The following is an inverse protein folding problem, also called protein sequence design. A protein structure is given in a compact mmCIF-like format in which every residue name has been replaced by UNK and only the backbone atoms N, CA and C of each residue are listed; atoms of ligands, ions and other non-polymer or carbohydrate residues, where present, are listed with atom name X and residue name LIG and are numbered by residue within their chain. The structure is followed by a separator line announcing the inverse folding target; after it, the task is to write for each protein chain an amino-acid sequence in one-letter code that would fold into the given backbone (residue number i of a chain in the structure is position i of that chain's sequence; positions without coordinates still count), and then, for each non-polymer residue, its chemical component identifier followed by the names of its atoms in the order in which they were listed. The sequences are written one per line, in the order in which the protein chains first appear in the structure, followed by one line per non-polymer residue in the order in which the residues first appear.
data_IF_364884020992
#
_entry.id   IF_364884020992
#
_cell.length_a   1.000
_cell.length_b   1.000
_cell.length_c   1.000
_cell.angle_alpha   90.00
_cell.angle_beta   90.00
_cell.angle_gamma   90.00
#
_symmetry.space_group_name_H-M   'P 1'
#
loop_
_entity.id
_entity.type
_entity.pdbx_description
1 polymer ?
#
# COMPACT_ATOMS: atom_id res chain seq x y z
N UNK A 1 -1.47 14.95 7.42
CA UNK A 1 -1.35 16.36 8.53
C UNK A 1 0.21 16.87 8.55
N UNK A 2 0.97 16.89 8.40
CA UNK A 2 2.28 17.09 8.29
C UNK A 2 2.19 17.76 6.73
N UNK A 3 1.44 17.29 5.95
CA UNK A 3 1.89 18.00 4.32
C UNK A 3 1.15 19.12 4.26
N UNK A 4 -0.26 19.15 4.75
CA UNK A 4 -0.97 20.55 4.68
C UNK A 4 -0.48 21.41 5.16
N UNK A 5 0.49 21.27 6.26
CA UNK A 5 0.80 22.70 7.36
C UNK A 5 2.05 23.18 6.64
N UNK A 6 2.83 22.41 5.69
CA UNK A 6 3.64 23.02 4.64
C UNK A 6 3.30 23.76 3.88
N UNK A 7 2.25 22.84 2.82
CA UNK A 7 1.76 23.37 2.16
C UNK A 7 1.06 25.11 2.49
N UNK A 8 0.18 24.65 3.89
CA UNK A 8 -0.12 26.71 4.40
C UNK A 8 0.59 27.45 4.16
N UNK A 9 1.70 27.21 4.53
CA UNK A 9 3.51 28.30 4.77
C UNK A 9 3.72 28.21 3.41
N UNK A 10 4.05 27.53 2.56
CA UNK A 10 4.59 27.70 1.23
C UNK A 10 3.79 28.46 0.32
N UNK A 11 2.81 28.07 0.17
CA UNK A 11 1.73 29.35 -0.75
C UNK A 11 1.81 30.26 -0.74
N UNK A 12 1.27 30.89 0.78
CA UNK A 12 1.60 32.48 0.97
C UNK A 12 2.62 33.07 1.13
N UNK A 13 4.17 32.21 1.23
CA UNK A 13 5.22 33.07 1.20
C UNK A 13 5.71 33.06 -0.66
N UNK A 14 4.79 32.38 -1.28
CA UNK A 14 5.35 32.46 -2.73
C UNK A 14 4.48 33.60 -3.29
N UNK A 15 3.04 33.74 -2.94
CA UNK A 15 2.66 34.91 -3.34
C UNK A 15 2.78 36.42 -2.47
N UNK A 16 3.58 36.30 -1.51
CA UNK A 16 4.24 37.34 -1.43
C UNK A 16 5.18 37.78 -1.32
N UNK A 17 6.17 37.03 -2.05
CA UNK A 17 7.43 37.24 -3.14
C UNK A 17 7.20 38.17 -3.80
N UNK A 18 6.55 37.22 -5.15
CA UNK A 18 5.47 37.68 -6.02
C UNK A 18 5.21 39.20 -6.29
N UNK A 19 4.40 39.45 -5.23
CA UNK A 19 3.58 40.96 -4.84
C UNK A 19 4.50 41.29 -4.83
N UNK A 20 5.69 41.57 -3.39
CA UNK A 20 6.73 42.55 -3.46
C UNK A 20 7.66 42.73 -4.71
N UNK A 21 7.82 41.50 -5.42
CA UNK A 21 8.30 41.78 -6.78
C UNK A 21 7.85 42.78 -7.38
N UNK A 22 6.88 42.10 -7.76
CA UNK A 22 5.79 43.87 -8.45
C UNK A 22 5.69 44.60 -7.56
N UNK A 23 5.52 45.31 -6.49
CA UNK A 23 5.90 46.69 -5.88
C UNK A 23 7.16 47.33 -6.19
N UNK A 24 8.12 46.52 -6.27
CA UNK A 24 9.48 46.65 -6.48
C UNK A 24 9.66 47.05 -7.61
N UNK A 25 9.49 46.49 -8.85
CA UNK A 25 9.24 46.63 -10.23
C UNK A 25 8.14 48.10 -10.58
N UNK A 26 7.20 48.37 -9.89
CA UNK A 26 6.38 49.54 -10.27
C UNK A 26 7.49 50.65 -9.22
N UNK A 27 7.40 50.62 -8.27
CA UNK A 27 8.30 51.80 -7.69
C UNK A 27 9.68 52.04 -8.55
N UNK A 28 10.82 51.05 -8.87
CA UNK A 28 11.96 51.45 -9.25
C UNK A 28 11.54 51.82 -11.09
N UNK A 29 10.96 50.95 -11.83
CA UNK A 29 10.63 51.16 -13.02
C UNK A 29 9.60 52.24 -13.28
N UNK A 30 8.59 52.48 -12.56
CA UNK A 30 8.08 53.79 -12.62
C UNK A 30 9.05 55.63 -12.53
N UNK A 31 10.04 55.15 -11.26
CA UNK A 31 11.04 56.26 -11.61
C UNK A 31 12.20 56.24 -12.79
N UNK A 32 12.12 55.17 -13.28
CA UNK A 32 13.40 55.19 -14.66
C UNK A 32 12.50 56.26 -15.92
N UNK A 33 10.95 55.57 -15.20
CA UNK A 33 10.22 56.30 -16.93
C UNK A 33 9.74 57.50 -16.12
N UNK A 34 9.74 57.65 -15.39
CA UNK A 34 10.16 59.18 -14.88
C UNK A 34 11.33 60.42 -15.54
N UNK A 35 12.49 59.53 -15.11
CA UNK A 35 13.67 59.99 -15.35
C UNK A 35 13.69 60.19 -17.16
N UNK A 36 12.61 59.27 -17.81
CA UNK A 36 12.86 59.29 -19.69
C UNK A 36 13.91 58.01 -19.58
N UNK A 37 14.33 57.14 -18.82
CA UNK A 37 15.63 55.71 -19.12
C UNK A 37 14.74 54.87 -19.39
N UNK A 38 13.34 54.55 -19.35
CA UNK A 38 12.73 53.63 -19.42
C UNK A 38 11.51 54.31 -20.10
N UNK A 39 10.67 53.51 -21.37
CA UNK A 39 9.27 53.48 -21.75
C UNK A 39 8.40 52.78 -20.93
N UNK A 40 7.12 53.27 -20.73
CA UNK A 40 5.84 52.66 -20.16
C UNK A 40 5.54 51.39 -20.68
N UNK A 41 5.83 51.04 -21.79
CA UNK A 41 6.17 49.74 -22.34
C UNK A 41 6.66 48.81 -21.98
N UNK A 42 7.96 48.95 -21.82
CA UNK A 42 9.45 48.18 -21.11
C UNK A 42 8.79 47.93 -19.74
N UNK A 43 8.18 48.88 -19.18
CA UNK A 43 7.72 48.61 -17.79
C UNK A 43 6.68 47.33 -17.96
N UNK A 44 5.82 47.68 -18.63
CA UNK A 44 4.75 46.82 -18.40
C UNK A 44 5.31 45.52 -19.35
N UNK A 45 6.39 45.36 -20.22
CA UNK A 45 6.35 44.14 -20.51
C UNK A 45 7.20 43.14 -19.48
N UNK A 46 8.39 43.63 -19.03
CA UNK A 46 9.20 43.43 -17.34
C UNK A 46 8.53 43.24 -16.67
N UNK A 47 7.59 43.55 -15.83
CA UNK A 47 5.87 43.10 -15.02
C UNK A 47 5.89 42.35 -15.79
N UNK A 48 4.83 41.80 -16.81
CA UNK A 48 4.25 40.38 -17.42
C UNK A 48 5.47 39.31 -17.39
N UNK A 49 7.09 39.61 -17.70
CA UNK A 49 7.83 38.86 -17.76
C UNK A 49 7.97 37.78 -15.99
N UNK A 50 7.86 39.06 -15.37
CA UNK A 50 7.89 38.33 -13.99
C UNK A 50 7.03 37.77 -13.67
N UNK A 51 5.63 38.06 -14.34
CA UNK A 51 4.32 37.36 -14.00
C UNK A 51 4.21 35.68 -14.35
N UNK A 52 5.13 35.93 -15.44
CA UNK A 52 5.16 34.58 -15.99
C UNK A 52 6.06 33.68 -15.94
N UNK A 53 6.79 34.09 -15.09
CA UNK A 53 8.01 33.04 -14.21
C UNK A 53 7.26 32.68 -12.87
N UNK A 54 6.34 33.03 -12.74
CA UNK A 54 5.41 32.80 -11.39
C UNK A 54 5.21 31.31 -11.63
N UNK A 55 4.48 31.29 -12.59
CA UNK A 55 3.64 29.49 -12.95
C UNK A 55 4.79 28.58 -12.99
N UNK A 56 6.02 28.23 -13.94
CA UNK A 56 7.26 27.52 -13.55
C UNK A 56 7.57 27.46 -12.34
N UNK A 57 7.99 28.59 -11.63
CA UNK A 57 8.00 28.07 -10.08
C UNK A 57 7.05 27.69 -9.28
N UNK A 58 5.28 27.49 -9.91
CA UNK A 58 4.75 26.91 -8.93
C UNK A 58 4.54 25.37 -9.33
N UNK A 59 4.83 25.08 -10.79
CA UNK A 59 4.85 23.84 -11.22
C UNK A 59 6.53 23.33 -10.87
N UNK A 60 7.51 23.63 -10.34
CA UNK A 60 8.71 23.28 -10.05
C UNK A 60 8.21 22.32 -8.25
N UNK A 61 7.01 23.10 -7.44
CA UNK A 61 6.86 22.67 -6.01
C UNK A 61 5.87 21.51 -6.53
N UNK A 62 4.88 21.66 -7.34
CA UNK A 62 4.09 20.17 -7.46
C UNK A 62 5.71 19.32 -8.18
N UNK A 63 5.95 19.60 -9.58
CA UNK A 63 6.81 18.31 -9.38
C UNK A 63 7.68 17.62 -8.44
N UNK A 64 8.08 18.23 -7.51
CA UNK A 64 8.70 17.64 -6.08
C UNK A 64 8.04 17.54 -5.19
N UNK A 65 6.48 17.85 -5.27
CA UNK A 65 5.84 16.59 -4.29
C UNK A 65 5.38 15.24 -5.12
N UNK A 66 5.09 15.50 -6.32
CA UNK A 66 4.65 14.62 -7.14
C UNK A 66 5.91 13.10 -6.99
N UNK A 67 6.83 13.61 -6.88
CA UNK A 67 8.04 12.62 -6.80
C UNK A 67 8.41 11.79 -5.93
N UNK A 68 7.53 12.92 -4.40
CA UNK A 68 7.68 12.28 -2.99
C UNK A 68 6.57 10.95 -2.74
N UNK A 69 5.47 11.68 -3.52
CA UNK A 69 3.94 10.37 -3.74
C UNK A 69 4.66 8.96 -4.60
N UNK A 70 4.89 9.40 -5.65
CA UNK A 70 5.97 8.76 -6.64
C UNK A 70 6.63 7.12 -5.52
N UNK A 71 7.68 7.77 -5.04
CA UNK A 71 8.79 6.98 -4.49
C UNK A 71 7.34 6.51 -3.40
N UNK A 72 6.68 6.43 -2.42
CA UNK A 72 6.16 5.91 -1.83
C UNK A 72 5.45 5.06 -2.26
N UNK A 73 4.44 5.54 -3.26
CA UNK A 73 3.99 4.48 -3.44
C UNK A 73 4.59 3.09 -4.53
N UNK A 74 5.75 3.65 -5.11
CA UNK A 74 6.75 2.79 -5.55
C UNK A 74 7.34 1.47 -4.52
N UNK A 75 7.44 2.72 -3.50
CA UNK A 75 7.91 1.25 -2.24
C UNK A 75 7.21 0.17 -1.99
N UNK A 76 5.70 0.76 -1.81
CA UNK A 76 4.46 -0.16 -1.35
C UNK A 76 4.66 -1.46 -2.35
N UNK A 77 4.72 -1.14 -3.74
CA UNK A 77 4.72 -2.05 -4.56
C UNK A 77 5.74 -3.22 -4.57
N UNK A 78 6.26 -2.36 -4.34
CA UNK A 78 7.67 -3.22 -4.09
C UNK A 78 8.18 -4.07 -2.90
N UNK A 79 7.15 -3.72 -1.77
CA UNK A 79 7.32 -4.81 -0.77
C UNK A 79 6.11 -5.53 -1.06
N UNK A 80 5.30 -5.29 -1.74
CA UNK A 80 4.09 -6.66 -2.47
C UNK A 80 4.91 -7.83 -3.61
N UNK A 81 5.85 -7.00 -3.92
CA UNK A 81 6.37 -7.72 -5.24
C UNK A 81 7.55 -8.58 -4.27
N UNK A 82 8.20 -8.08 -3.43
CA UNK A 82 9.15 -8.48 -3.00
C UNK A 82 8.67 -9.72 -1.90
N UNK A 83 7.53 -9.88 -1.28
CA UNK A 83 7.04 -10.51 -0.56
C UNK A 83 7.21 -11.96 -0.81
N UNK A 84 7.87 -12.88 -0.46
CA UNK A 84 8.22 -14.28 -0.11
C UNK A 84 7.02 -15.23 0.57
N UNK A 85 5.55 -15.96 -0.88
CA UNK A 85 4.73 -16.63 -0.59
C UNK A 85 5.18 -17.41 0.77
N UNK A 86 4.76 -17.44 1.79
CA UNK A 86 5.04 -18.56 3.03
C UNK A 86 4.73 -19.85 2.48
N UNK A 87 3.46 -19.86 1.85
CA UNK A 87 3.24 -21.49 1.53
C UNK A 87 4.02 -21.28 -0.51
N UNK A 88 4.72 -22.50 -0.13
CA UNK A 88 5.15 -22.58 -1.50
C UNK A 88 5.30 -23.97 -1.40
N UNK A 89 4.83 -25.09 -2.98
CA UNK A 89 4.83 -26.42 -2.68
C UNK A 89 6.28 -26.70 -3.09
N UNK A 90 6.52 -27.73 -2.37
CA UNK A 90 7.82 -28.30 -2.54
C UNK A 90 7.89 -28.81 -4.32
N UNK A 91 9.13 -28.56 -4.59
CA UNK A 91 9.87 -29.88 -5.90
C UNK A 91 9.36 -31.11 -5.58
N UNK A 92 9.52 -31.73 -4.90
CA UNK A 92 8.64 -33.10 -4.97
C UNK A 92 7.49 -33.38 -4.83
N UNK A 93 6.31 -32.25 -4.78
CA UNK A 93 5.21 -32.07 -4.44
C UNK A 93 4.33 -33.18 -5.73
N UNK A 94 3.73 -33.92 -4.83
CA UNK A 94 2.85 -34.87 -6.18
C UNK A 94 1.34 -34.44 -6.47
N UNK A 95 0.67 -34.21 -8.02
CA UNK A 95 -0.74 -33.83 -8.13
C UNK A 95 -1.29 -34.80 -7.06
N UNK A 96 -2.38 -34.66 -6.68
CA UNK A 96 -3.49 -35.21 -6.10
C UNK A 96 -4.41 -36.37 -7.42
N UNK A 97 -4.24 -37.60 -6.61
CA UNK A 97 -5.36 -38.22 -7.44
C UNK A 97 -6.41 -37.44 -7.91
N UNK A 98 -7.46 -38.33 -8.52
CA UNK A 98 -9.28 -38.02 -8.08
C UNK A 98 -9.68 -38.00 -6.53
N UNK A 99 -10.00 -37.26 -6.45
CA UNK A 99 -10.54 -36.59 -4.74
C UNK A 99 -11.78 -37.85 -4.80
N UNK A 100 -11.42 -38.33 -3.97
CA UNK A 100 -12.73 -39.10 -2.75
C UNK A 100 -13.67 -37.95 -1.83
N UNK A 101 -12.86 -36.98 -1.06
CA UNK A 101 -13.35 -36.05 -0.47
C UNK A 101 -13.30 -36.62 1.07
N UNK A 102 -12.24 -37.58 1.46
CA UNK A 102 -12.07 -37.52 2.86
C UNK A 102 -11.33 -36.48 3.32
N UNK A 103 -11.46 -36.03 4.62
CA UNK A 103 -10.78 -34.96 5.50
C UNK A 103 -10.21 -35.41 6.51
N UNK A 104 -9.43 -35.52 6.95
CA UNK A 104 -8.66 -35.59 8.33
C UNK A 104 -7.98 -34.68 9.37
N UNK A 105 -8.08 -34.37 10.20
CA UNK A 105 -7.59 -34.29 10.90
C UNK A 105 -6.91 -34.20 12.30
N UNK A 106 -5.49 -34.64 12.47
CA UNK A 106 -4.67 -35.12 13.33
C UNK A 106 -4.01 -33.85 14.09
N UNK A 107 -4.68 -33.59 15.66
CA UNK A 107 -3.60 -33.11 16.26
C UNK A 107 -3.19 -31.53 15.43
N UNK A 108 -4.08 -31.06 14.88
CA UNK A 108 -3.83 -29.98 14.41
C UNK A 108 -4.04 -28.76 15.11
N UNK A 109 -3.37 -27.73 15.21
CA UNK A 109 -3.44 -26.58 16.13
C UNK A 109 -2.14 -25.67 14.93
N UNK A 110 -3.44 -24.13 15.35
CA UNK A 110 -2.59 -23.15 14.12
C UNK A 110 -2.46 -21.64 14.85
N UNK A 111 -1.32 -21.44 14.90
CA UNK A 111 -1.01 -20.03 15.32
C UNK A 111 -0.80 -19.06 14.35
N UNK A 112 -1.20 -18.27 13.71
CA UNK A 112 -1.11 -17.11 13.21
C UNK A 112 0.15 -16.31 13.46
N UNK A 113 1.40 -15.75 12.71
CA UNK A 113 2.10 -15.30 12.75
C UNK A 113 2.00 -14.17 14.19
N UNK A 114 1.02 -13.10 13.97
CA UNK A 114 0.48 -12.07 14.62
C UNK A 114 0.27 -11.88 15.92
N UNK A 115 -0.23 -13.53 16.02
CA UNK A 115 -1.12 -13.75 17.44
C UNK A 115 -0.67 -14.01 18.16
N UNK A 116 -0.79 -13.95 19.93
CA UNK A 116 0.13 -14.82 20.79
C UNK A 116 -0.31 -15.82 21.12
N UNK A 117 -1.66 -16.04 20.85
CA UNK A 117 -2.57 -17.32 21.24
C UNK A 117 -2.83 -18.18 20.22
N UNK A 118 -2.74 -19.57 20.00
CA UNK A 118 -3.39 -20.22 19.24
C UNK A 118 -4.85 -20.31 18.99
N UNK A 119 -4.92 -19.73 17.46
CA UNK A 119 -6.85 -19.91 16.86
C UNK A 119 -7.47 -21.24 17.11
N UNK A 120 -6.57 -22.49 16.61
CA UNK A 120 -7.12 -23.81 16.99
C UNK A 120 -5.88 -24.70 18.14
N UNK A 121 -6.36 -25.41 18.79
CA UNK A 121 -5.40 -26.23 19.85
C UNK A 121 -6.05 -27.83 19.84
N UNK A 122 -5.31 -28.90 18.91
CA UNK A 122 -5.56 -30.00 19.48
C UNK A 122 -6.98 -30.35 18.41
N UNK A 123 -7.01 -29.96 17.55
CA UNK A 123 -8.33 -30.50 16.77
C UNK A 123 -7.99 -31.63 15.94
N UNK A 124 -8.79 -32.56 16.00
CA UNK A 124 -8.88 -34.12 15.96
C UNK A 124 -10.68 -34.31 15.06
N UNK A 125 -10.73 -34.57 14.02
CA UNK A 125 -11.60 -34.26 13.31
C UNK A 125 -11.37 -35.30 11.97
N UNK A 126 -12.47 -36.30 11.88
CA UNK A 126 -12.47 -37.07 10.79
C UNK A 126 -13.88 -37.05 9.81
N UNK A 127 -14.01 -36.52 8.28
CA UNK A 127 -14.83 -36.30 7.70
C UNK A 127 -14.72 -36.97 6.78
N UNK A 128 -16.16 -38.42 6.47
CA UNK A 128 -16.09 -38.98 5.34
C UNK A 128 -16.26 -38.49 3.84
N UNK A 129 -16.08 -39.23 2.97
CA UNK A 129 -16.64 -39.00 1.61
C UNK A 129 -18.46 -38.79 1.64
N UNK A 130 -18.93 -37.91 0.91
CA UNK A 130 -20.44 -37.22 0.60
C UNK A 130 -21.14 -36.97 2.55
N UNK A 131 -19.93 -36.98 3.35
CA UNK A 131 -20.76 -36.78 4.51
C UNK A 131 -20.67 -34.93 4.88
N UNK A 132 -22.13 -34.37 5.22
CA UNK A 132 -22.15 -33.34 5.68
C UNK A 132 -21.81 -32.97 6.94
N UNK A 133 -21.36 -31.97 7.42
CA UNK A 133 -20.37 -31.23 8.29
C UNK A 133 -20.58 -29.96 9.01
N UNK A 134 -21.49 -29.97 10.06
CA UNK A 134 -21.59 -28.30 10.33
C UNK A 134 -20.87 -28.06 11.38
N UNK A 135 -19.88 -26.96 11.35
CA UNK A 135 -19.15 -26.19 12.29
C UNK A 135 -19.59 -25.15 13.08
N UNK A 136 -20.31 -25.17 14.20
CA UNK A 136 -21.34 -24.51 14.90
C UNK A 136 -20.33 -23.88 16.30
N UNK A 137 -20.36 -22.06 16.60
CA UNK A 137 -19.67 -21.86 17.40
C UNK A 137 -19.67 -20.21 17.52
N UNK A 138 -19.01 -19.66 18.31
CA UNK A 138 -19.39 -18.41 18.39
C UNK A 138 -18.33 -17.95 17.55
N UNK A 139 -18.38 -16.03 17.30
CA UNK A 139 -17.49 -15.38 16.03
C UNK A 139 -16.19 -15.71 16.77
N UNK A 140 -15.11 -15.62 16.24
CA UNK A 140 -13.68 -15.98 16.62
C UNK A 140 -13.38 -17.46 17.39
N UNK A 141 -13.95 -18.20 17.31
CA UNK A 141 -14.02 -19.57 17.22
C UNK A 141 -13.13 -20.42 16.34
N UNK A 142 -12.50 -20.13 15.44
CA UNK A 142 -11.71 -20.83 14.66
C UNK A 142 -12.32 -21.63 13.29
N UNK A 143 -13.65 -21.12 13.70
CA UNK A 143 -13.85 -22.32 12.31
C UNK A 143 -13.40 -22.10 10.64
N UNK A 144 -13.37 -20.31 10.42
CA UNK A 144 -12.96 -20.02 9.41
C UNK A 144 -11.30 -20.64 8.97
N UNK A 145 -11.14 -20.88 10.60
CA UNK A 145 -9.34 -20.82 10.24
C UNK A 145 -8.88 -22.76 10.42
N UNK A 146 -9.94 -23.44 10.23
CA UNK A 146 -9.96 -24.21 10.06
C UNK A 146 -10.50 -24.89 8.78
N UNK A 147 -11.28 -24.28 7.87
CA UNK A 147 -12.15 -24.81 6.72
C UNK A 147 -10.25 -23.87 6.02
N UNK A 148 -9.97 -23.53 6.38
CA UNK A 148 -8.81 -22.73 5.22
C UNK A 148 -7.61 -23.40 5.50
N UNK A 149 -7.58 -24.21 6.53
CA UNK A 149 -6.78 -25.39 6.77
C UNK A 149 -6.71 -26.60 5.18
N UNK A 150 -7.79 -26.89 5.28
CA UNK A 150 -8.46 -27.90 3.98
C UNK A 150 -7.28 -27.65 2.56
N UNK A 151 -7.70 -26.01 1.94
CA UNK A 151 -7.25 -25.84 0.83
C UNK A 151 -5.59 -25.45 1.07
N UNK A 152 -4.62 -25.47 2.19
CA UNK A 152 -3.89 -25.06 2.72
C UNK A 152 -3.27 -23.46 2.44
N UNK A 153 -4.20 -22.45 3.14
CA UNK A 153 -3.77 -21.10 2.71
C UNK A 153 -3.33 -20.74 4.06
N UNK A 154 -3.47 -21.79 5.12
CA UNK A 154 -1.96 -21.81 5.86
C UNK A 154 -1.54 -22.96 6.25
N UNK A 155 -0.19 -23.43 6.57
CA UNK A 155 0.13 -24.54 7.38
C UNK A 155 0.19 -24.83 9.05
N UNK A 156 -0.20 -25.64 9.26
CA UNK A 156 -0.56 -26.52 10.90
C UNK A 156 0.91 -25.59 10.91
N UNK A 157 0.60 -25.65 12.82
CA UNK A 157 1.57 -25.20 13.84
C UNK A 157 2.10 -26.84 13.97
N UNK A 158 0.83 -26.85 14.55
CA UNK A 158 1.41 -28.80 15.12
C UNK A 158 0.20 -29.61 14.26
N UNK A 159 0.60 -31.09 14.15
CA UNK A 159 -0.46 -31.79 13.85
C UNK A 159 -0.65 -32.20 11.70
N UNK A 160 -1.44 -32.50 11.59
CA UNK A 160 -1.57 -32.47 9.84
C UNK A 160 -2.93 -32.53 9.65
N UNK A 161 -2.88 -32.09 8.17
CA UNK A 161 -4.37 -32.17 7.77
C UNK A 161 -4.11 -32.96 6.52
N UNK A 162 -4.89 -33.63 6.26
CA UNK A 162 -4.67 -35.26 5.62
C UNK A 162 -6.41 -35.05 4.51
N UNK A 163 -6.25 -35.37 3.22
CA UNK A 163 -7.11 -35.55 2.21
C UNK A 163 -6.53 -36.27 1.51
N UNK A 164 -8.08 -37.55 1.43
CA UNK A 164 -7.83 -38.76 1.41
C UNK A 164 -6.37 -39.55 1.03
N UNK A 165 -6.24 -39.35 2.32
CA UNK A 165 -5.15 -40.02 2.80
C UNK A 165 -3.57 -39.96 2.72
N UNK A 166 -3.74 -38.23 2.08
CA UNK A 166 -2.54 -37.53 1.51
C UNK A 166 -2.26 -36.08 2.38
N UNK A 167 -1.01 -35.73 2.88
CA UNK A 167 -0.85 -34.57 3.95
C UNK A 167 -0.88 -33.87 2.79
N UNK A 168 -1.42 -32.60 2.80
CA UNK A 168 -1.42 -31.28 1.79
C UNK A 168 -0.64 -30.29 1.95
N UNK A 169 0.52 -30.63 2.96
CA UNK A 169 1.74 -30.37 2.50
C UNK A 169 2.05 -30.70 1.62
N UNK A 170 2.02 -32.15 1.22
CA UNK A 170 3.28 -33.07 0.04
C UNK A 170 2.62 -33.18 -1.57
N UNK A 171 1.50 -32.15 -1.69
CA UNK A 171 0.65 -31.83 -2.74
C UNK A 171 0.99 -30.60 -3.52
N UNK A 172 0.63 -30.14 -5.14
CA UNK A 172 0.66 -28.72 -5.67
C UNK A 172 -0.53 -28.73 -5.98
#
# INVERSE_FOLDING_TARGET
IKVISEWAKVMPSTDFLVTLCTILILWFGGRMVLQGTMTVGELVAFNAYVMMLAAPAQQLTWLVNAAGEADAGAKRVLEVLDTKPEIVSSAAATQLPALRGEVEFKNVSLKYLDEKRASLTDINLKVKPNQLVALIGQTGSGKTSLINLIPRFYDVSDGAVIVDGVDVRTVD
#
